data_IF_745998231462
#
_entry.id   IF_745998231462
#
_cell.length_a   1.000
_cell.length_b   1.000
_cell.length_c   1.000
_cell.angle_alpha   90.00
_cell.angle_beta   90.00
_cell.angle_gamma   90.00
#
_symmetry.space_group_name_H-M   'P 1'
#
loop_
_entity.id
_entity.type
_entity.pdbx_description
1 polymer ?
#
# COMPACT_ATOMS: atom_id res chain seq x y z
N UNK A 1 62.00 -77.55 -20.81
CA UNK A 1 62.68 -77.24 -21.77
C UNK A 1 63.49 -76.42 -22.33
N UNK A 2 64.19 -75.88 -22.19
CA UNK A 2 64.46 -74.65 -23.51
C UNK A 2 63.64 -73.28 -23.45
N UNK A 3 64.12 -72.27 -23.46
CA UNK A 3 65.09 -70.75 -23.72
C UNK A 3 64.71 -70.45 -25.36
N UNK A 4 64.56 -69.05 -24.85
CA UNK A 4 65.06 -68.00 -25.99
C UNK A 4 63.77 -67.72 -26.93
N UNK A 5 63.81 -66.29 -27.86
CA UNK A 5 64.68 -64.81 -27.72
C UNK A 5 63.53 -64.02 -28.19
N UNK A 6 63.79 -63.01 -27.97
CA UNK A 6 63.96 -61.65 -28.72
C UNK A 6 63.43 -61.43 -30.01
N UNK A 7 63.11 -60.26 -29.78
CA UNK A 7 63.15 -59.18 -30.99
C UNK A 7 61.33 -59.12 -32.06
N UNK A 8 60.62 -58.28 -32.25
CA UNK A 8 60.59 -56.83 -32.73
C UNK A 8 60.25 -56.32 -34.07
N UNK A 9 59.26 -55.64 -33.91
CA UNK A 9 58.69 -55.09 -35.24
C UNK A 9 57.31 -54.37 -34.43
N UNK A 10 57.34 -52.85 -34.30
CA UNK A 10 56.80 -51.97 -34.93
C UNK A 10 55.62 -51.55 -35.09
N UNK A 11 54.55 -50.81 -34.61
CA UNK A 11 53.70 -49.63 -35.15
C UNK A 11 52.22 -49.81 -35.35
N UNK A 12 51.61 -49.02 -34.56
CA UNK A 12 50.49 -48.66 -35.26
C UNK A 12 49.39 -48.59 -33.99
N UNK A 13 48.55 -47.58 -33.08
CA UNK A 13 47.32 -47.12 -33.13
C UNK A 13 46.74 -47.82 -31.77
N UNK A 14 47.13 -46.69 -30.72
CA UNK A 14 45.72 -45.93 -30.15
C UNK A 14 45.71 -45.31 -29.36
N UNK A 15 46.17 -43.65 -30.03
CA UNK A 15 45.33 -42.78 -29.20
C UNK A 15 43.74 -42.46 -29.90
N UNK A 16 43.12 -42.86 -28.93
CA UNK A 16 41.84 -42.77 -28.68
C UNK A 16 41.34 -41.42 -28.00
N UNK A 17 41.54 -40.28 -28.79
CA UNK A 17 41.03 -38.72 -28.44
C UNK A 17 40.09 -38.64 -27.20
N UNK A 18 40.73 -38.39 -25.84
CA UNK A 18 39.47 -37.54 -25.33
C UNK A 18 39.23 -36.30 -25.87
N UNK A 19 38.03 -36.68 -26.53
CA UNK A 19 37.44 -35.39 -27.21
C UNK A 19 36.75 -34.51 -26.23
N UNK A 20 36.92 -33.41 -25.31
CA UNK A 20 36.17 -32.58 -24.78
C UNK A 20 34.65 -32.66 -25.41
N UNK A 21 33.23 -33.13 -24.95
CA UNK A 21 32.31 -32.71 -25.09
C UNK A 21 31.70 -31.45 -24.33
N UNK A 22 32.38 -30.28 -25.56
CA UNK A 22 31.35 -29.11 -25.16
C UNK A 22 29.90 -29.04 -25.90
N UNK A 23 29.43 -29.51 -24.58
CA UNK A 23 27.64 -29.65 -24.41
C UNK A 23 27.30 -28.12 -25.14
N UNK A 24 26.91 -27.59 -26.67
CA UNK A 24 26.72 -26.48 -27.16
C UNK A 24 25.31 -26.46 -26.52
N UNK A 25 24.36 -25.52 -25.39
CA UNK A 25 23.41 -25.24 -25.05
C UNK A 25 22.65 -24.85 -26.16
N UNK A 26 22.41 -25.33 -26.83
CA UNK A 26 21.63 -25.13 -28.82
C UNK A 26 20.58 -23.82 -27.94
N UNK A 27 20.15 -22.81 -28.07
CA UNK A 27 19.18 -21.95 -28.01
C UNK A 27 18.16 -21.97 -27.83
N UNK A 28 17.50 -22.12 -26.73
CA UNK A 28 15.98 -22.40 -26.60
C UNK A 28 15.13 -21.09 -27.58
N UNK A 29 14.97 -21.67 -28.93
CA UNK A 29 13.93 -20.87 -29.42
C UNK A 29 12.10 -20.29 -28.20
N UNK A 30 12.59 -18.84 -28.61
CA UNK A 30 11.60 -18.66 -27.54
C UNK A 30 10.21 -18.16 -28.16
N UNK A 31 9.06 -18.78 -27.48
CA UNK A 31 8.21 -18.98 -28.15
C UNK A 31 7.49 -17.58 -29.22
N UNK A 32 6.99 -17.25 -29.85
CA UNK A 32 6.28 -15.90 -30.24
C UNK A 32 6.05 -14.97 -29.23
N UNK A 33 4.84 -15.56 -28.51
CA UNK A 33 4.72 -14.60 -27.07
C UNK A 33 5.35 -14.14 -26.28
N UNK A 34 6.32 -14.46 -26.26
CA UNK A 34 7.84 -13.80 -25.24
C UNK A 34 8.51 -13.03 -25.83
N UNK A 35 8.81 -12.84 -27.30
CA UNK A 35 9.45 -12.21 -28.33
C UNK A 35 8.40 -10.93 -27.81
N UNK A 36 7.25 -11.46 -28.36
CA UNK A 36 6.40 -9.52 -28.36
C UNK A 36 6.05 -9.54 -26.29
N UNK A 37 6.17 -10.15 -25.87
CA UNK A 37 6.51 -9.70 -24.27
C UNK A 37 7.64 -8.98 -23.92
N UNK A 38 8.58 -9.68 -24.68
CA UNK A 38 10.05 -8.80 -24.56
C UNK A 38 10.23 -7.25 -25.40
N UNK A 39 9.51 -7.47 -26.23
CA UNK A 39 9.41 -5.86 -27.24
C UNK A 39 8.80 -5.21 -26.41
N UNK A 40 7.57 -5.46 -25.88
CA UNK A 40 6.22 -4.78 -24.59
C UNK A 40 6.90 -3.95 -23.89
N UNK A 41 8.42 -4.78 -23.24
CA UNK A 41 8.60 -4.21 -21.90
C UNK A 41 10.31 -3.74 -22.49
N UNK A 42 10.26 -3.72 -23.33
CA UNK A 42 11.64 -3.24 -24.05
C UNK A 42 11.17 -1.18 -24.23
N UNK A 43 10.23 -1.40 -25.00
CA UNK A 43 9.34 -0.48 -25.53
C UNK A 43 9.00 0.18 -24.22
N UNK A 44 8.09 -0.05 -23.36
CA UNK A 44 7.80 0.30 -22.06
C UNK A 44 8.86 1.05 -20.66
N UNK A 45 10.38 0.98 -21.15
CA UNK A 45 11.64 1.42 -20.96
C UNK A 45 11.95 2.92 -21.32
N UNK A 46 11.28 3.16 -22.28
CA UNK A 46 11.30 4.53 -22.96
C UNK A 46 9.70 5.05 -23.28
N UNK A 47 8.97 4.56 -23.01
CA UNK A 47 7.61 5.10 -22.70
C UNK A 47 7.46 5.87 -21.72
N UNK A 48 6.75 7.21 -21.85
CA UNK A 48 6.82 8.36 -20.68
C UNK A 48 5.18 8.03 -20.30
N UNK A 49 4.20 7.51 -20.90
CA UNK A 49 2.66 7.46 -20.75
C UNK A 49 2.47 6.93 -19.21
N UNK A 50 2.99 6.39 -18.41
CA UNK A 50 2.79 5.66 -17.37
C UNK A 50 3.10 6.80 -16.24
N UNK A 51 4.41 7.75 -16.92
CA UNK A 51 4.59 8.77 -15.88
C UNK A 51 3.63 9.77 -15.89
N UNK A 52 3.50 10.12 -17.34
CA UNK A 52 2.74 11.18 -17.11
C UNK A 52 1.11 11.28 -16.96
N UNK A 53 0.81 10.06 -17.29
CA UNK A 53 -0.56 9.82 -16.11
C UNK A 53 -0.41 10.16 -14.74
N UNK A 54 0.94 9.47 -14.72
CA UNK A 54 0.63 9.67 -12.92
C UNK A 54 1.03 11.16 -12.35
N UNK A 55 2.00 11.77 -12.91
CA UNK A 55 1.82 13.13 -13.03
C UNK A 55 0.91 14.15 -13.28
N UNK A 56 -0.26 13.89 -14.10
CA UNK A 56 -1.15 14.35 -14.21
C UNK A 56 -2.28 14.13 -13.30
N UNK A 57 -2.70 12.58 -12.86
CA UNK A 57 -3.53 12.93 -11.80
C UNK A 57 -3.14 13.40 -10.79
N UNK A 58 -2.03 13.13 -10.26
CA UNK A 58 -1.47 13.73 -8.91
C UNK A 58 -1.62 15.38 -9.00
N UNK A 59 -1.26 15.95 -10.07
CA UNK A 59 -1.50 17.64 -10.25
C UNK A 59 -2.85 18.17 -10.46
N UNK A 60 -3.65 17.81 -11.50
CA UNK A 60 -4.93 18.13 -12.09
C UNK A 60 -5.65 17.82 -11.36
N UNK A 61 -5.67 16.48 -10.20
CA UNK A 61 -7.16 15.70 -9.70
C UNK A 61 -6.51 16.10 -8.09
N UNK A 62 -5.69 15.12 -7.89
CA UNK A 62 -4.78 15.45 -6.14
C UNK A 62 -5.24 14.46 -5.13
N UNK A 63 -5.26 14.49 -3.88
CA UNK A 63 -5.94 13.38 -3.05
C UNK A 63 -7.57 13.75 -3.30
N UNK A 64 -8.03 12.22 -3.19
CA UNK A 64 -9.00 11.84 -4.33
C UNK A 64 -9.88 10.92 -3.11
N UNK A 65 -10.04 11.20 -2.03
CA UNK A 65 -10.83 10.24 -1.22
C UNK A 65 -12.54 10.04 -1.33
N UNK A 66 -12.70 8.86 -1.13
CA UNK A 66 -14.28 8.72 -1.06
C UNK A 66 -15.30 9.66 -0.79
N UNK A 67 -16.51 10.57 -1.44
CA UNK A 67 -17.15 11.64 -0.72
C UNK A 67 -16.33 12.88 -1.15
N UNK A 68 -15.18 13.13 -1.74
CA UNK A 68 -15.13 14.47 -2.14
C UNK A 68 -15.00 14.94 -3.33
N UNK A 69 -15.15 16.22 -3.69
CA UNK A 69 -15.52 16.58 -4.73
C UNK A 69 -14.19 16.31 -5.93
N UNK A 70 -12.81 15.97 -5.42
CA UNK A 70 -11.99 15.19 -6.17
C UNK A 70 -12.15 13.61 -6.80
N UNK A 71 -12.77 13.17 -6.04
CA UNK A 71 -13.30 11.42 -6.85
C UNK A 71 -13.97 12.02 -7.69
N UNK A 72 -14.89 12.82 -7.41
CA UNK A 72 -15.77 12.79 -9.06
C UNK A 72 -14.67 13.45 -10.20
N UNK A 73 -13.43 14.22 -9.51
CA UNK A 73 -12.85 14.58 -10.79
C UNK A 73 -12.04 13.90 -11.24
N UNK A 74 -11.80 12.64 -10.69
CA UNK A 74 -11.10 11.47 -10.87
C UNK A 74 -11.63 10.29 -11.96
N UNK A 75 -12.90 10.31 -11.48
CA UNK A 75 -13.83 9.59 -12.41
C UNK A 75 -13.76 10.34 -13.87
N UNK A 76 -13.83 11.62 -13.76
CA UNK A 76 -14.50 12.10 -15.33
C UNK A 76 -12.75 12.22 -15.51
N UNK A 77 -11.68 12.36 -14.91
CA UNK A 77 -10.28 12.07 -15.70
C UNK A 77 -10.04 10.70 -16.31
N UNK A 78 -10.52 9.68 -15.42
CA UNK A 78 -10.24 8.36 -15.91
C UNK A 78 -10.98 8.02 -17.23
N UNK A 79 -11.92 8.76 -17.34
CA UNK A 79 -13.00 8.35 -18.83
C UNK A 79 -12.14 9.16 -20.03
N UNK A 80 -11.90 10.61 -19.34
CA UNK A 80 -11.27 11.23 -20.61
C UNK A 80 -9.70 10.67 -20.97
N UNK A 81 -9.03 10.05 -20.30
CA UNK A 81 -8.22 8.82 -20.58
C UNK A 81 -8.24 7.91 -21.13
N UNK A 82 -9.24 7.08 -20.93
CA UNK A 82 -9.21 6.14 -21.79
C UNK A 82 -10.30 6.68 -23.15
N UNK A 83 -11.05 7.69 -23.30
CA UNK A 83 -11.08 8.29 -25.08
C UNK A 83 -9.92 8.89 -25.40
N UNK A 84 -8.85 9.17 -25.00
CA UNK A 84 -7.88 9.87 -25.56
C UNK A 84 -7.33 9.14 -26.19
N UNK A 85 -6.85 7.86 -25.32
CA UNK A 85 -5.86 6.56 -25.10
C UNK A 85 -6.38 5.64 -26.28
N UNK A 86 -8.07 5.95 -26.91
CA UNK A 86 -8.14 5.45 -27.60
C UNK A 86 -9.19 3.79 -27.55
N UNK A 87 -9.06 3.83 -25.54
CA UNK A 87 -10.10 2.65 -25.90
C UNK A 87 -11.15 2.66 -25.66
N UNK A 88 -12.01 1.15 -25.98
CA UNK A 88 -13.58 1.27 -25.81
C UNK A 88 -14.12 0.76 -25.02
N UNK A 89 -15.73 0.95 -25.48
CA UNK A 89 -17.04 0.35 -24.12
C UNK A 89 -16.70 0.77 -22.79
N UNK A 90 -16.42 1.79 -22.64
CA UNK A 90 -16.16 2.86 -21.61
C UNK A 90 -16.55 2.36 -20.70
N UNK A 91 -16.82 2.30 -19.75
CA UNK A 91 -18.19 2.00 -18.44
C UNK A 91 -17.54 2.98 -17.32
N UNK A 92 -18.91 3.53 -16.54
CA UNK A 92 -18.83 4.19 -14.73
C UNK A 92 -19.91 3.42 -14.33
N UNK A 93 -19.79 2.29 -13.65
CA UNK A 93 -20.57 1.60 -12.46
C UNK A 93 -20.59 2.52 -11.22
N UNK A 94 -21.48 3.08 -11.00
CA UNK A 94 -21.62 3.57 -9.37
C UNK A 94 -22.05 2.91 -8.03
N UNK A 95 -21.36 2.64 -7.52
CA UNK A 95 -21.88 1.56 -6.17
C UNK A 95 -22.18 2.41 -4.69
N UNK A 96 -22.57 2.43 -3.62
CA UNK A 96 -22.59 3.21 -2.53
C UNK A 96 -21.48 2.35 -1.71
N UNK A 97 -20.80 3.67 -0.98
CA UNK A 97 -20.13 3.76 0.13
C UNK A 97 -19.83 4.75 0.98
N UNK A 98 -19.97 4.70 1.50
CA UNK A 98 -20.02 5.48 2.78
C UNK A 98 -18.74 6.26 2.81
N UNK A 99 -18.79 7.53 2.80
CA UNK A 99 -17.55 8.49 2.72
C UNK A 99 -17.17 8.76 4.46
N UNK A 100 -15.70 9.43 4.83
CA UNK A 100 -15.36 9.73 5.98
C UNK A 100 -14.96 10.91 5.91
N UNK A 101 -14.88 12.20 6.28
CA UNK A 101 -14.23 13.11 5.73
C UNK A 101 -13.49 13.50 7.23
N UNK A 102 -12.35 14.23 7.13
CA UNK A 102 -11.60 14.69 8.00
C UNK A 102 -11.42 16.23 8.49
N UNK A 103 -11.44 16.59 10.19
CA UNK A 103 -12.33 17.99 9.86
C UNK A 103 -10.58 17.99 10.87
N UNK A 104 -10.53 19.57 11.54
CA UNK A 104 -9.26 19.97 12.31
C UNK A 104 -9.16 19.04 13.49
N UNK A 105 -8.04 19.08 13.48
CA UNK A 105 -7.33 18.08 14.11
C UNK A 105 -5.63 18.46 14.92
N UNK A 106 -5.67 18.25 16.38
CA UNK A 106 -4.35 18.52 16.98
C UNK A 106 -4.06 17.64 18.21
N UNK A 107 -3.21 17.43 18.62
CA UNK A 107 -2.78 16.45 19.83
C UNK A 107 -1.03 17.08 20.68
N UNK A 108 -1.14 17.35 21.77
CA UNK A 108 0.03 18.70 22.29
C UNK A 108 0.10 17.63 23.78
N UNK A 109 1.42 16.96 24.49
CA UNK A 109 1.66 16.68 25.36
C UNK A 109 1.21 18.16 26.33
N UNK A 110 0.48 17.88 27.63
CA UNK A 110 0.37 18.96 28.76
C UNK A 110 1.03 18.89 29.99
N UNK A 111 1.94 17.78 30.29
CA UNK A 111 2.86 17.14 30.86
C UNK A 111 3.39 16.55 30.73
N UNK A 112 4.93 16.61 30.60
CA UNK A 112 5.11 17.41 31.89
C UNK A 112 5.65 18.71 31.07
N UNK A 113 5.45 19.10 30.20
CA UNK A 113 5.81 20.25 29.38
C UNK A 113 5.56 20.05 28.12
N UNK A 114 4.91 21.35 27.77
CA UNK A 114 4.22 21.46 26.42
C UNK A 114 4.93 21.10 25.39
N UNK A 115 4.26 20.51 24.40
CA UNK A 115 4.90 20.00 22.83
C UNK A 115 3.74 19.29 21.75
N UNK A 116 3.81 20.33 20.70
CA UNK A 116 2.71 19.93 19.69
C UNK A 116 3.46 18.67 19.16
N UNK A 117 2.50 17.06 19.24
CA UNK A 117 2.57 16.07 18.23
C UNK A 117 1.75 16.43 17.00
N UNK A 118 2.93 15.74 16.12
CA UNK A 118 2.43 15.57 14.66
C UNK A 118 1.79 14.20 15.17
N UNK A 119 0.25 14.56 14.30
CA UNK A 119 -0.43 13.53 14.23
C UNK A 119 -1.41 13.43 13.13
N UNK A 120 -2.26 12.83 12.97
CA UNK A 120 -3.11 12.51 11.70
C UNK A 120 -4.35 11.59 12.62
N UNK A 121 -5.01 11.98 12.37
CA UNK A 121 -6.75 11.04 12.35
C UNK A 121 -6.74 9.73 11.43
N UNK A 122 -7.21 8.85 12.30
CA UNK A 122 -7.17 7.56 11.56
C UNK A 122 -8.57 7.69 10.86
N UNK A 123 -8.49 7.01 9.30
CA UNK A 123 -9.81 6.92 8.75
C UNK A 123 -10.86 6.10 9.25
N UNK A 124 -12.25 6.69 9.45
CA UNK A 124 -13.04 6.22 10.10
C UNK A 124 -13.09 6.46 11.59
N UNK A 125 -12.43 7.30 12.05
CA UNK A 125 -12.02 7.51 13.53
C UNK A 125 -13.22 8.65 13.68
N UNK A 126 -13.87 8.37 14.97
CA UNK A 126 -14.94 9.36 15.59
C UNK A 126 -14.19 10.30 15.89
N UNK A 127 -15.03 11.50 16.19
CA UNK A 127 -14.74 13.13 16.55
C UNK A 127 -14.49 13.20 18.20
N UNK A 128 -13.53 13.54 18.75
CA UNK A 128 -13.50 13.42 20.24
C UNK A 128 -14.64 14.57 20.27
N UNK A 129 -15.14 14.66 22.15
CA UNK A 129 -16.04 15.62 22.69
C UNK A 129 -15.49 17.12 21.88
N UNK A 130 -16.95 17.84 22.48
CA UNK A 130 -16.56 19.32 21.87
C UNK A 130 -15.27 19.79 22.71
N UNK A 131 -14.86 19.74 23.83
CA UNK A 131 -14.07 20.03 24.55
C UNK A 131 -12.59 19.61 24.61
N UNK A 132 -12.43 18.33 23.62
CA UNK A 132 -11.65 17.72 23.55
C UNK A 132 -11.33 16.85 24.67
N UNK A 133 -10.32 15.72 24.34
CA UNK A 133 -9.86 14.96 25.51
C UNK A 133 -8.81 15.42 26.15
N UNK A 134 -8.03 15.50 27.63
CA UNK A 134 -7.38 15.61 28.04
C UNK A 134 -7.26 14.50 29.23
N UNK A 135 -6.13 13.82 28.77
CA UNK A 135 -5.99 12.37 30.12
C UNK A 135 -4.51 12.16 29.73
N UNK A 136 -3.94 11.19 30.91
CA UNK A 136 -2.97 10.73 31.11
C UNK A 136 -2.84 9.35 29.86
N UNK A 137 -1.60 8.88 29.64
CA UNK A 137 -0.98 8.39 28.71
C UNK A 137 -0.94 6.70 29.16
N UNK A 138 -1.08 5.32 28.65
CA UNK A 138 -0.52 4.35 28.84
C UNK A 138 0.27 4.10 27.43
N UNK A 139 1.50 4.04 27.67
CA UNK A 139 2.62 3.52 27.16
C UNK A 139 2.63 1.85 26.60
N UNK A 140 2.45 1.41 25.01
CA UNK A 140 2.61 -0.09 25.35
C UNK A 140 3.90 -0.52 23.94
N UNK A 141 5.07 -0.75 24.30
CA UNK A 141 6.12 -0.82 23.27
C UNK A 141 5.30 -1.89 21.96
N UNK A 142 4.82 -3.06 22.70
CA UNK A 142 4.07 -4.09 21.45
C UNK A 142 2.80 -4.11 21.50
N UNK A 143 1.83 -4.17 20.31
CA UNK A 143 0.72 -4.69 20.02
C UNK A 143 0.12 -5.29 21.36
N UNK A 144 0.76 -7.00 21.26
CA UNK A 144 0.35 -7.62 22.29
C UNK A 144 0.30 -7.40 23.22
N UNK A 145 1.35 -6.32 24.35
CA UNK A 145 1.18 -5.77 25.10
C UNK A 145 -0.34 -4.76 25.94
N UNK A 146 -0.65 -4.29 24.62
CA UNK A 146 -2.18 -3.99 24.83
C UNK A 146 -3.45 -4.95 24.99
N UNK A 147 -2.98 -5.62 24.34
CA UNK A 147 -3.87 -7.12 24.30
C UNK A 147 -3.67 -7.79 25.79
N UNK A 148 -2.53 -7.66 26.58
CA UNK A 148 -2.95 -8.40 27.77
C UNK A 148 -3.22 -7.59 28.99
N UNK A 149 -3.41 -5.93 28.31
CA UNK A 149 -3.37 -5.28 29.90
C UNK A 149 -5.22 -5.57 30.10
N UNK A 150 -5.06 -5.69 31.54
CA UNK A 150 -6.27 -6.14 32.45
C UNK A 150 -7.39 -5.57 32.04
N UNK A 151 -8.59 -6.00 31.96
CA UNK A 151 -9.80 -5.24 31.31
C UNK A 151 -10.06 -3.83 32.59
N UNK A 152 -10.68 -2.76 32.17
CA UNK A 152 -10.54 -1.76 33.40
C UNK A 152 -9.33 -1.08 33.26
N UNK A 153 -7.85 -1.50 33.05
CA UNK A 153 -7.02 -0.67 33.29
C UNK A 153 -6.90 0.63 32.66
N UNK A 154 -7.09 1.07 31.70
CA UNK A 154 -7.17 1.79 30.83
C UNK A 154 -8.34 2.84 31.17
N UNK A 155 -9.25 2.78 32.24
CA UNK A 155 -10.23 3.19 32.45
C UNK A 155 -9.62 5.00 32.40
N UNK A 156 -10.24 5.95 31.48
CA UNK A 156 -9.88 6.73 31.48
C UNK A 156 -8.74 7.89 30.80
N UNK A 157 -8.19 6.60 30.22
CA UNK A 157 -6.39 7.04 29.91
C UNK A 157 -6.58 7.10 28.21
N UNK A 158 -5.64 7.50 28.11
CA UNK A 158 -5.14 7.34 26.44
C UNK A 158 -4.20 6.21 26.06
N UNK A 159 -4.53 5.42 25.49
CA UNK A 159 -3.82 3.88 25.03
C UNK A 159 -2.75 4.41 24.20
N UNK A 160 -1.65 4.16 24.11
CA UNK A 160 -0.30 4.53 22.76
C UNK A 160 0.51 2.95 22.63
N UNK A 161 0.38 3.00 21.53
CA UNK A 161 1.00 1.87 21.06
C UNK A 161 1.80 2.10 19.78
N UNK A 162 3.17 1.80 20.43
CA UNK A 162 4.61 2.58 19.62
C UNK A 162 5.19 1.34 19.02
N UNK A 163 4.89 -0.12 18.65
CA UNK A 163 5.65 -1.14 18.35
C UNK A 163 6.09 -0.44 16.81
N UNK A 164 7.46 -0.87 16.69
CA UNK A 164 8.03 -1.43 15.51
C UNK A 164 7.05 -1.58 14.07
N UNK A 165 7.51 -1.05 12.61
CA UNK A 165 7.21 -1.85 11.32
C UNK A 165 8.67 -1.99 10.99
N UNK A 166 8.77 -3.30 11.04
CA UNK A 166 9.48 -4.11 9.91
C UNK A 166 9.90 -3.92 8.71
N UNK A 167 11.14 -3.57 7.94
CA UNK A 167 10.96 -3.20 6.91
C UNK A 167 11.44 -4.77 5.63
N UNK A 168 10.59 -4.90 5.08
CA UNK A 168 10.42 -5.76 4.02
C UNK A 168 10.30 -5.44 2.67
N UNK A 169 10.91 -6.49 1.76
CA UNK A 169 11.05 -5.93 0.66
C UNK A 169 9.46 -6.25 -0.06
N UNK A 170 9.13 -7.16 0.37
CA UNK A 170 7.77 -7.85 0.06
C UNK A 170 6.38 -6.85 0.75
N UNK A 171 6.90 -5.85 1.93
CA UNK A 171 5.74 -5.28 2.44
C UNK A 171 5.54 -6.14 3.33
N UNK A 172 5.63 -7.69 3.81
CA UNK A 172 4.74 -8.65 5.00
C UNK A 172 4.97 -7.84 6.43
N UNK A 173 5.93 -7.24 6.79
CA UNK A 173 6.07 -6.24 7.87
C UNK A 173 4.73 -4.77 8.06
N UNK A 174 4.03 -4.55 7.23
CA UNK A 174 2.94 -3.67 7.05
C UNK A 174 2.24 -4.35 7.49
N UNK A 175 2.00 -5.59 6.74
CA UNK A 175 0.56 -6.91 7.35
C UNK A 175 0.47 -6.94 9.15
N UNK A 176 1.91 -7.49 9.42
CA UNK A 176 2.29 -7.45 10.65
C UNK A 176 1.45 -6.57 11.69
N UNK A 177 2.37 -5.20 11.35
CA UNK A 177 2.27 -3.98 12.03
C UNK A 177 0.66 -3.18 11.98
N UNK A 178 0.03 -3.54 11.06
CA UNK A 178 -0.89 -2.54 10.79
C UNK A 178 -2.02 -2.71 11.55
N UNK A 179 -2.03 -4.29 11.84
CA UNK A 179 -2.94 -4.44 12.84
C UNK A 179 -3.47 -3.60 14.44
N UNK A 180 -2.32 -2.94 13.92
CA UNK A 180 -2.30 -2.09 15.73
C UNK A 180 -3.16 -1.09 15.31
N UNK A 181 -2.82 -0.59 14.04
CA UNK A 181 -3.93 0.82 13.65
C UNK A 181 -4.87 -0.25 13.12
N UNK A 182 -5.47 -0.95 12.45
CA UNK A 182 -7.05 -1.95 12.38
C UNK A 182 -7.78 -1.83 13.58
N UNK A 183 -7.20 -2.57 14.18
CA UNK A 183 -7.85 -3.01 15.40
C UNK A 183 -7.65 -2.27 16.62
N UNK A 184 -6.71 -1.86 16.93
CA UNK A 184 -5.90 -1.14 18.25
C UNK A 184 -7.21 -0.16 19.21
N UNK A 185 -8.02 0.49 18.34
CA UNK A 185 -9.44 1.29 19.08
C UNK A 185 -10.05 0.79 19.81
N UNK A 186 -10.54 -0.53 19.24
CA UNK A 186 -11.14 -1.24 20.09
C UNK A 186 -10.42 -1.94 20.86
N UNK A 187 -9.74 -2.45 20.62
CA UNK A 187 -9.18 -3.25 21.55
C UNK A 187 -8.70 -2.28 23.26
N UNK A 188 -8.32 -1.29 22.73
CA UNK A 188 -8.17 -0.40 23.40
C UNK A 188 -9.64 0.10 24.22
N UNK A 189 -10.53 0.66 23.48
CA UNK A 189 -11.84 0.33 24.21
C UNK A 189 -12.28 -0.75 25.12
N UNK A 190 -11.91 -1.98 24.79
CA UNK A 190 -12.50 -2.87 25.42
C UNK A 190 -11.86 -3.12 27.09
N UNK A 191 -10.68 -2.03 27.01
CA UNK A 191 -10.18 -1.92 28.32
C UNK A 191 -10.17 -0.63 29.28
N UNK A 192 -11.16 -0.01 28.85
CA UNK A 192 -11.48 1.44 28.91
C UNK A 192 -11.09 2.67 28.64
N UNK A 193 -10.05 2.88 27.33
CA UNK A 193 -9.22 3.71 27.42
C UNK A 193 -10.64 4.72 26.39
N UNK A 194 -9.93 5.98 26.76
CA UNK A 194 -10.85 7.12 26.16
C UNK A 194 -10.59 7.83 24.56
N UNK A 195 -9.68 6.98 24.66
CA UNK A 195 -8.66 7.59 22.98
C UNK A 195 -7.29 6.53 22.91
N UNK A 196 -7.00 6.42 21.23
CA UNK A 196 -6.02 5.86 21.15
C UNK A 196 -5.16 6.50 19.97
N UNK A 197 -3.90 6.31 20.72
CA UNK A 197 -2.83 6.76 19.91
C UNK A 197 -1.83 5.74 19.30
N UNK A 198 -1.22 5.82 17.78
CA UNK A 198 -0.29 4.42 17.49
C UNK A 198 0.60 5.01 16.45
N UNK A 199 2.05 4.94 16.87
CA UNK A 199 3.22 4.98 15.88
C UNK A 199 2.79 4.99 14.53
N UNK A 200 2.86 5.29 13.65
CA UNK A 200 2.79 5.54 12.51
C UNK A 200 3.11 4.27 11.83
N UNK A 201 2.52 3.75 11.04
CA UNK A 201 2.80 2.22 10.49
C UNK A 201 3.87 2.37 9.30
N UNK A 202 5.01 2.70 9.79
CA UNK A 202 5.66 3.35 8.70
C UNK A 202 7.18 2.98 9.00
N UNK A 203 8.32 2.88 8.21
CA UNK A 203 9.53 2.41 8.04
C UNK A 203 10.52 3.43 7.62
N UNK A 204 9.61 4.92 7.75
CA UNK A 204 10.37 6.43 7.84
C UNK A 204 10.37 6.52 9.07
N UNK A 205 11.95 7.43 9.12
CA UNK A 205 11.97 8.20 10.39
C UNK A 205 11.91 9.30 10.66
N UNK A 206 10.97 10.14 9.66
CA UNK A 206 10.04 11.47 9.69
C UNK A 206 9.69 11.58 10.73
N UNK A 207 9.17 13.21 11.27
CA UNK A 207 7.88 12.97 11.97
C UNK A 207 6.78 12.76 11.09
N UNK A 208 6.31 12.99 9.87
CA UNK A 208 4.94 13.13 9.00
C UNK A 208 4.21 11.44 9.51
N UNK A 209 2.87 11.91 10.24
CA UNK A 209 2.02 10.74 10.61
C UNK A 209 1.54 10.30 9.44
N UNK A 210 1.17 9.02 9.48
CA UNK A 210 0.53 8.63 8.44
C UNK A 210 -1.01 7.65 9.05
N UNK A 211 -1.83 8.29 8.47
CA UNK A 211 -3.14 7.69 8.45
C UNK A 211 -3.40 6.60 8.25
N UNK A 212 -4.49 6.07 7.77
CA UNK A 212 -5.34 4.42 7.48
C UNK A 212 -6.21 4.51 7.83
N UNK A 213 -7.14 3.35 7.41
CA UNK A 213 -8.34 2.87 7.64
C UNK A 213 -8.34 2.50 9.48
N UNK A 214 -9.07 2.53 10.15
CA UNK A 214 -9.40 1.63 11.51
C UNK A 214 -10.66 1.42 11.20
N UNK A 215 -11.53 0.31 11.61
CA UNK A 215 -12.88 -0.34 12.03
C UNK A 215 -12.75 -0.94 13.35
N UNK A 216 -13.88 -0.30 13.82
CA UNK A 216 -14.46 -0.45 15.11
C UNK A 216 -15.75 -1.77 15.36
N UNK A 217 -15.01 -2.75 15.94
CA UNK A 217 -15.64 -4.02 16.42
C UNK A 217 -17.11 -3.08 17.15
N UNK A 218 -18.26 -4.10 16.56
CA UNK A 218 -19.27 -4.06 17.61
C UNK A 218 -19.54 -4.01 19.28
N UNK A 219 -18.98 -4.89 19.62
CA UNK A 219 -18.58 -5.23 20.69
C UNK A 219 -17.58 -4.26 22.03
N UNK A 220 -17.54 -3.42 21.13
CA UNK A 220 -16.63 -2.08 21.85
C UNK A 220 -17.07 -0.41 21.35
N UNK A 221 -17.02 0.01 22.40
CA UNK A 221 -17.69 2.02 22.35
C UNK A 221 -16.36 2.06 21.11
N UNK A 222 -16.68 3.07 20.21
CA UNK A 222 -16.28 3.77 19.59
C UNK A 222 -14.86 4.68 20.29
N UNK A 223 -13.70 5.02 19.96
CA UNK A 223 -13.16 5.86 20.42
C UNK A 223 -11.95 6.57 19.44
N UNK A 224 -12.00 8.04 20.10
CA UNK A 224 -11.34 8.84 19.08
C UNK A 224 -9.97 8.12 18.91
N UNK A 225 -8.99 7.76 17.88
CA UNK A 225 -8.64 7.07 17.34
C UNK A 225 -6.85 8.12 16.11
N UNK A 226 -6.08 8.35 16.72
CA UNK A 226 -4.91 8.68 15.49
C UNK A 226 -3.20 7.70 15.46
N UNK A 227 -3.02 8.14 14.53
CA UNK A 227 -1.29 8.06 14.33
C UNK A 227 -0.72 8.88 14.81
N UNK A 228 0.83 8.59 15.45
CA UNK A 228 1.48 9.65 15.66
C UNK A 228 3.21 9.52 14.62
N UNK A 229 3.58 10.81 14.31
CA UNK A 229 4.93 10.50 14.13
C UNK A 229 6.02 10.04 14.63
N UNK A 230 6.80 8.78 14.21
CA UNK A 230 8.27 8.14 14.58
C UNK A 230 8.47 8.62 16.13
N UNK A 231 9.16 9.97 15.64
CA UNK A 231 9.96 10.42 16.47
C UNK A 231 8.69 11.10 17.69
N UNK A 232 7.55 11.08 17.47
CA UNK A 232 6.81 12.22 18.80
C UNK A 232 6.35 10.35 19.51
N UNK A 233 6.19 9.09 18.61
CA UNK A 233 6.19 7.74 19.46
C UNK A 233 7.25 7.84 20.41
N UNK A 234 8.41 7.72 19.99
CA UNK A 234 9.66 7.48 20.77
C UNK A 234 9.74 8.53 21.88
N UNK A 235 9.61 9.84 21.93
CA UNK A 235 9.51 10.69 22.77
C UNK A 235 8.36 10.59 23.70
N UNK A 236 7.23 9.59 23.15
CA UNK A 236 6.14 9.78 24.51
C UNK A 236 6.71 8.06 25.81
N UNK A 237 7.25 7.29 24.96
CA UNK A 237 7.77 6.16 25.19
C UNK A 237 8.84 6.78 26.50
N UNK A 238 9.81 7.98 26.05
CA UNK A 238 11.10 7.98 27.03
C UNK A 238 10.33 9.35 28.04
N UNK A 239 9.56 9.59 27.84
CA UNK A 239 8.90 10.50 28.84
C UNK A 239 8.10 9.95 29.84
N UNK A 240 7.06 8.85 28.81
CA UNK A 240 6.45 7.64 30.10
C UNK A 240 7.24 7.31 31.03
N UNK A 241 8.33 7.02 30.74
CA UNK A 241 9.67 6.17 31.41
C UNK A 241 10.12 7.25 32.82
N UNK A 242 9.83 8.38 32.53
CA UNK A 242 10.30 8.99 33.42
C UNK A 242 9.09 9.89 34.52
N UNK A 243 8.02 9.50 33.59
CA UNK A 243 6.77 9.38 35.10
C UNK A 243 5.44 9.98 34.04
N UNK A 244 4.24 10.66 35.34
CA UNK A 244 2.98 10.33 34.01
C UNK A 244 3.56 11.95 33.22
N UNK A 245 2.53 11.32 32.01
CA UNK A 245 2.60 11.83 30.53
C UNK A 245 0.89 12.42 30.43
N UNK A 246 0.49 13.59 29.83
CA UNK A 246 -0.80 14.06 29.64
C UNK A 246 -0.71 13.88 28.17
N UNK A 247 -1.77 14.21 27.53
CA UNK A 247 -2.33 14.37 25.99
C UNK A 247 -3.80 15.63 26.15
N UNK A 248 -3.78 16.34 25.48
CA UNK A 248 -4.78 16.98 25.58
C UNK A 248 -5.14 16.55 23.83
N UNK A 249 -5.68 16.27 23.16
CA UNK A 249 -6.37 15.87 22.11
C UNK A 249 -7.73 16.46 21.72
N UNK A 250 -7.76 16.75 20.45
CA UNK A 250 -8.81 17.35 19.50
C UNK A 250 -9.02 16.75 18.32
N UNK A 251 -10.15 16.03 18.06
CA UNK A 251 -10.35 15.68 16.70
C UNK A 251 -11.63 15.74 15.80
N UNK A 252 -12.00 16.27 15.02
CA UNK A 252 -13.36 16.61 14.17
C UNK A 252 -13.14 15.83 12.93
N UNK A 253 -14.17 14.95 12.53
CA UNK A 253 -14.45 14.57 11.66
C UNK A 253 -16.12 14.02 11.15
N UNK A 254 -16.47 14.22 10.14
CA UNK A 254 -18.18 13.59 9.94
C UNK A 254 -18.02 12.05 8.89
N UNK A 255 -19.42 11.96 8.64
CA UNK A 255 -19.51 10.43 7.97
C UNK A 255 -20.28 10.74 7.62
N UNK A 256 -20.93 10.66 5.89
CA UNK A 256 -22.07 10.34 4.92
C UNK A 256 -21.96 8.70 4.42
N UNK A 257 -23.32 8.21 4.96
CA UNK A 257 -23.64 7.13 4.85
C UNK A 257 -23.92 6.91 3.25
N UNK A 258 -24.62 7.73 3.00
CA UNK A 258 -25.63 7.77 1.27
C UNK A 258 -24.17 8.12 0.64
N UNK A 259 -23.33 8.70 0.60
CA UNK A 259 -21.98 8.65 -0.60
C UNK A 259 -21.92 7.79 -1.61
N UNK A 260 -21.32 7.90 -2.72
CA UNK A 260 -21.19 6.97 -3.83
C UNK A 260 -19.83 7.02 -4.25
N UNK A 261 -19.28 5.64 -4.83
CA UNK A 261 -17.70 5.74 -5.86
C UNK A 261 -18.34 4.92 -7.09
N UNK A 262 -17.27 4.78 -7.69
CA UNK A 262 -17.24 4.56 -9.22
C UNK A 262 -16.23 3.66 -9.44
N UNK A 263 -16.16 2.49 -10.05
CA UNK A 263 -15.48 1.80 -10.83
C UNK A 263 -15.80 2.30 -12.37
N UNK A 264 -14.34 2.72 -13.07
CA UNK A 264 -14.02 3.13 -14.43
C UNK A 264 -13.52 1.79 -15.34
N UNK A 265 -14.43 1.51 -15.91
CA UNK A 265 -13.26 0.56 -16.98
C UNK A 265 -13.40 0.90 -18.50
N UNK A 266 -12.03 0.36 -19.00
CA UNK A 266 -12.45 0.27 -20.73
C UNK A 266 -11.70 -0.89 -21.04
N UNK A 267 -11.69 -1.34 -22.85
CA UNK A 267 -11.63 -2.23 -23.48
C UNK A 267 -10.79 -1.85 -24.17
N UNK A 268 -9.46 -2.86 -24.59
CA UNK A 268 -8.77 -2.97 -25.78
C UNK A 268 -9.56 -4.35 -26.54
N UNK A 269 -10.43 -4.14 -27.00
CA UNK A 269 -11.29 -5.18 -27.50
C UNK A 269 -10.36 -6.49 -28.49
N UNK A 270 -10.43 -7.52 -27.61
CA UNK A 270 -9.97 -8.57 -28.10
C UNK A 270 -9.79 -9.12 -30.00
N UNK A 271 -9.46 -10.04 -30.44
CA UNK A 271 -9.56 -10.33 -31.87
C UNK A 271 -10.52 -11.29 -32.34
N UNK A 272 -9.74 -12.18 -31.82
CA UNK A 272 -10.53 -14.15 -32.22
C UNK A 272 -11.19 -14.46 -31.06
N UNK A 273 -11.25 -14.00 -29.66
CA UNK A 273 -11.77 -14.44 -28.39
C UNK A 273 -12.48 -12.76 -27.54
N UNK A 274 -13.33 -12.04 -28.29
CA UNK A 274 -13.53 -10.59 -27.30
C UNK A 274 -14.57 -10.81 -26.48
N UNK A 275 -14.92 -12.19 -25.99
CA UNK A 275 -15.41 -12.75 -24.90
C UNK A 275 -14.89 -13.02 -23.67
N UNK A 276 -13.77 -13.49 -23.53
CA UNK A 276 -12.47 -13.75 -22.67
C UNK A 276 -11.98 -12.65 -22.21
N UNK A 277 -12.12 -12.20 -21.30
CA UNK A 277 -11.65 -10.76 -20.67
C UNK A 277 -10.25 -11.38 -19.81
N UNK A 278 -9.13 -10.18 -19.87
CA UNK A 278 -8.17 -9.95 -19.09
C UNK A 278 -8.14 -9.00 -18.14
N UNK A 279 -8.10 -8.81 -16.70
CA UNK A 279 -8.56 -7.54 -16.28
C UNK A 279 -7.63 -7.30 -15.33
N UNK A 280 -7.04 -6.08 -15.90
CA UNK A 280 -5.67 -5.15 -14.89
C UNK A 280 -6.38 -3.99 -14.55
N UNK A 281 -5.49 -3.55 -13.43
CA UNK A 281 -6.35 -2.11 -13.01
C UNK A 281 -5.36 -1.94 -11.83
N UNK A 282 -5.77 -0.68 -10.95
CA UNK A 282 -5.53 -0.21 -10.03
C UNK A 282 -6.68 0.39 -9.22
N UNK A 283 -6.67 0.87 -7.90
CA UNK A 283 -7.67 2.10 -7.47
C UNK A 283 -7.64 3.05 -7.77
N UNK A 284 -8.18 3.90 -7.86
CA UNK A 284 -8.74 5.14 -8.27
C UNK A 284 -8.63 5.98 -6.88
N UNK A 285 -9.00 5.48 -5.78
CA UNK A 285 -9.04 6.57 -4.56
C UNK A 285 -7.70 6.59 -3.75
N UNK A 286 -7.85 7.74 -2.93
CA UNK A 286 -6.23 7.45 -2.42
C UNK A 286 -6.67 8.41 -0.81
N UNK A 287 -5.98 8.80 -0.32
CA UNK A 287 -5.98 9.79 1.28
C UNK A 287 -5.74 10.88 1.31
N UNK A 288 -6.41 11.53 2.16
CA UNK A 288 -6.92 12.75 1.92
C UNK A 288 -5.10 13.99 2.15
N UNK A 289 -4.36 13.69 2.70
CA UNK A 289 -3.43 14.26 3.05
C UNK A 289 -2.29 14.33 2.28
N UNK A 290 -1.98 13.80 0.97
CA UNK A 290 -0.93 13.70 -0.05
C UNK A 290 -1.62 13.73 -1.45
N UNK A 291 -1.03 13.37 -2.31
CA UNK A 291 -1.71 13.43 -3.80
C UNK A 291 -2.18 12.08 -4.15
N UNK A 292 -1.83 11.05 -3.59
CA UNK A 292 -1.90 9.43 -3.91
C UNK A 292 -1.55 8.68 -5.10
N UNK A 293 0.24 9.68 -4.92
CA UNK A 293 0.95 9.36 -6.13
C UNK A 293 1.14 7.65 -6.17
N UNK A 294 1.78 7.19 -5.03
CA UNK A 294 2.54 5.91 -4.91
C UNK A 294 1.22 4.51 -4.93
N UNK A 295 0.05 5.73 -4.38
CA UNK A 295 -1.08 4.67 -3.42
C UNK A 295 -2.09 5.73 -3.99
N UNK A 296 -2.56 5.02 -5.42
CA UNK A 296 -2.54 4.08 -6.03
C UNK A 296 -2.06 4.52 -7.43
N UNK A 297 -2.03 6.38 -7.95
CA UNK A 297 -1.89 6.73 -8.75
C UNK A 297 -1.01 5.90 -9.83
N UNK A 298 0.06 5.42 -9.62
CA UNK A 298 0.84 4.92 -9.73
C UNK A 298 0.36 3.28 -11.07
N UNK A 299 -0.02 3.10 -9.40
CA UNK A 299 -0.47 1.32 -9.69
C UNK A 299 -1.80 1.63 -11.44
N UNK A 300 -2.63 2.56 -11.32
CA UNK A 300 -3.73 2.99 -12.21
C UNK A 300 -2.88 3.28 -13.41
N UNK A 301 -1.85 3.98 -13.50
CA UNK A 301 -0.88 4.78 -14.28
C UNK A 301 -0.57 3.75 -15.37
N UNK A 302 0.05 2.60 -14.62
CA UNK A 302 1.07 1.46 -15.07
C UNK A 302 0.30 0.13 -15.86
N UNK A 303 -0.73 0.50 -15.40
CA UNK A 303 -1.72 -0.51 -15.67
C UNK A 303 -2.59 -0.28 -17.06
N UNK A 304 -2.51 1.43 -16.80
CA UNK A 304 -3.77 2.15 -18.00
C UNK A 304 -2.29 1.85 -19.43
N UNK A 305 -1.21 2.08 -19.28
CA UNK A 305 0.16 2.21 -20.10
C UNK A 305 -0.34 1.14 -20.84
N UNK A 306 0.61 0.09 -19.99
CA UNK A 306 0.98 -1.49 -20.59
C UNK A 306 -0.98 -1.97 -21.10
N UNK A 307 -1.87 -1.80 -20.84
CA UNK A 307 -2.92 -1.91 -21.64
C UNK A 307 -2.84 -0.67 -22.81
N UNK A 308 -2.57 0.08 -22.86
CA UNK A 308 -2.55 0.90 -24.27
C UNK A 308 -0.99 0.60 -25.17
N UNK A 309 0.02 -0.02 -24.28
CA UNK A 309 1.02 -0.54 -24.97
C UNK A 309 0.64 -1.96 -26.04
N UNK A 310 -0.30 -2.91 -25.43
CA UNK A 310 -1.13 -4.02 -26.14
C UNK A 310 -1.88 -3.85 -26.76
N UNK A 311 -2.51 -2.69 -26.98
CA UNK A 311 -3.51 -2.66 -27.76
C UNK A 311 -3.07 -1.42 -29.07
N UNK A 312 -1.62 -0.75 -29.00
CA UNK A 312 -0.89 -0.65 -30.20
C UNK A 312 0.22 -1.76 -30.92
N UNK A 313 -0.31 -2.52 -30.50
CA UNK A 313 0.24 -3.70 -31.83
C UNK A 313 -0.03 -3.90 -33.37
N UNK A 314 0.11 -4.14 -33.89
CA UNK A 314 -0.17 -4.22 -34.91
C UNK A 314 -1.16 -5.56 -35.30
N UNK A 315 -1.53 -5.76 -34.47
CA UNK A 315 -2.36 -7.57 -34.03
C UNK A 315 -2.86 -7.29 -32.23
N UNK A 316 -4.29 -6.80 -32.74
CA UNK A 316 -4.62 -6.96 -31.18
C UNK A 316 -5.33 -8.26 -30.82
N UNK A 317 -5.04 -8.54 -29.23
CA UNK A 317 -4.96 -9.58 -28.48
C UNK A 317 -5.89 -10.38 -28.84
N UNK A 318 -5.93 -11.83 -28.28
CA UNK A 318 -6.80 -12.92 -28.47
C UNK A 318 -7.77 -12.49 -27.89
N UNK A 319 -7.48 -12.17 -26.46
CA UNK A 319 -8.72 -11.79 -25.49
C UNK A 319 -8.61 -10.29 -25.21
N UNK A 320 -9.70 -10.13 -25.22
CA UNK A 320 -10.02 -8.24 -24.65
C UNK A 320 -9.64 -7.93 -23.15
#
# INVERSE_FOLDING_TARGET
MKKRLIALAAGFALLANAALAQTSLAPVKRQPTYETAAALRDRALSDTTAWDLTADLTTSVGPRPVGSPAMARAKDWAVKTFETLGFSNIKVEEFAKPSWTRGAESASVVLPYDWQLAMIGLGGSVPTPPKGIEAEIVVFSAYADLLAAPQGSLKGKIAVVTAPMTRTLDGSGYGTAGIARRAGPSEAAKRGAVAYLVRSISTSDLRSPHTGGTTYADDAPKIPAAAIGVPDAELLERLAAKGPVRIKLNMASSVDEKDVAWNISGDIVGSSKPDEVLVIGGHLDSWDVGTGAIDDASGVAITTAAAKLIGDLPRHPART
#
